data_IF_070513122222
#
_entry.id   IF_070513122222
#
_cell.length_a   1.000
_cell.length_b   1.000
_cell.length_c   1.000
_cell.angle_alpha   90.00
_cell.angle_beta   90.00
_cell.angle_gamma   90.00
#
_symmetry.space_group_name_H-M   'P 1'
#
loop_
_entity.id
_entity.type
_entity.pdbx_description
1 polymer ?
#
# COMPACT_ATOMS: atom_id res chain seq x y z
N UNK A 1 0.05 -5.32 3.73
CA UNK A 1 0.33 -4.74 2.50
C UNK A 1 -1.01 -5.07 1.40
N UNK A 2 -1.20 -6.48 1.37
CA UNK A 2 -2.05 -6.81 0.40
C UNK A 2 -3.43 -6.13 0.38
N UNK A 3 -3.92 -5.91 1.83
CA UNK A 3 -5.35 -5.34 1.92
C UNK A 3 -5.31 -3.66 1.11
N UNK A 4 -4.75 -2.87 1.72
CA UNK A 4 -4.45 -1.82 0.41
C UNK A 4 -4.41 -1.49 -0.60
N UNK A 5 -3.17 -2.62 -1.28
CA UNK A 5 -3.43 -2.25 -2.86
C UNK A 5 -4.79 -2.99 -3.12
N UNK A 6 -5.15 -3.75 -2.66
CA UNK A 6 -6.71 -3.93 -2.89
C UNK A 6 -7.58 -2.90 -2.97
N UNK A 7 -7.80 -2.05 -2.02
CA UNK A 7 -8.37 -0.74 -1.34
C UNK A 7 -7.97 -0.13 -2.89
N UNK A 8 -6.91 -0.14 -3.38
CA UNK A 8 -6.37 0.82 -4.40
C UNK A 8 -7.11 0.33 -5.35
N UNK A 9 -7.15 -0.46 -5.59
CA UNK A 9 -7.84 -0.77 -7.18
C UNK A 9 -8.68 -0.95 -6.96
N UNK A 10 -9.71 -0.82 -5.78
CA UNK A 10 -11.69 -0.92 -5.76
C UNK A 10 -11.32 0.33 -6.17
N UNK A 11 -10.65 1.25 -5.43
CA UNK A 11 -10.61 2.96 -5.63
C UNK A 11 -10.69 3.86 -6.96
N UNK A 12 -9.98 2.79 -7.99
CA UNK A 12 -9.38 3.08 -9.44
C UNK A 12 -10.51 2.94 -10.20
N UNK A 13 -10.90 1.11 -9.66
CA UNK A 13 -12.79 0.53 -11.05
C UNK A 13 -13.27 1.41 -10.79
N UNK A 14 -14.24 2.19 -8.97
CA UNK A 14 -15.00 2.72 -8.97
C UNK A 14 -14.61 4.82 -9.87
N UNK A 15 -13.57 4.94 -9.45
CA UNK A 15 -13.39 6.57 -10.37
C UNK A 15 -13.78 6.13 -11.23
N UNK A 16 -13.00 5.07 -11.93
CA UNK A 16 -13.01 4.92 -13.70
C UNK A 16 -14.22 4.65 -14.40
N UNK A 17 -15.10 3.92 -13.80
CA UNK A 17 -16.47 3.53 -13.93
C UNK A 17 -17.19 5.07 -13.56
N UNK A 18 -17.23 5.60 -12.71
CA UNK A 18 -17.76 7.09 -12.26
C UNK A 18 -17.56 7.86 -13.57
N UNK A 19 -16.21 8.01 -13.98
CA UNK A 19 -16.11 8.94 -15.36
C UNK A 19 -16.77 8.50 -16.62
N UNK A 20 -17.37 7.22 -16.74
CA UNK A 20 -17.87 6.97 -17.78
C UNK A 20 -19.50 6.88 -17.64
N UNK A 21 -20.01 7.43 -16.13
CA UNK A 21 -20.96 7.16 -15.40
C UNK A 21 -21.60 7.10 -14.57
N UNK A 22 -22.71 7.29 -14.06
CA UNK A 22 -22.87 7.06 -12.91
C UNK A 22 -23.03 5.60 -12.41
N UNK A 23 -22.69 5.19 -11.38
CA UNK A 23 -22.26 3.95 -11.11
C UNK A 23 -23.60 3.49 -9.40
N UNK A 24 -24.61 2.18 -9.48
CA UNK A 24 -25.32 1.90 -8.65
C UNK A 24 -24.91 1.33 -7.45
N UNK A 25 -25.22 1.56 -6.56
CA UNK A 25 -25.03 0.75 -5.46
C UNK A 25 -24.32 -1.16 -5.49
N UNK A 26 -25.14 -1.87 -6.48
CA UNK A 26 -24.94 -2.78 -7.25
C UNK A 26 -23.45 -3.20 -7.96
N UNK A 27 -23.39 -1.89 -8.71
CA UNK A 27 -21.80 -2.08 -9.30
C UNK A 27 -20.89 -1.72 -8.36
N UNK A 28 -20.66 -0.92 -7.77
CA UNK A 28 -20.26 -0.53 -6.11
C UNK A 28 -19.86 -2.20 -5.62
N UNK A 29 -20.95 -2.97 -5.45
CA UNK A 29 -20.41 -4.07 -4.56
C UNK A 29 -20.04 -5.02 -5.52
N UNK A 30 -20.25 -5.67 -6.42
CA UNK A 30 -19.67 -6.11 -7.99
C UNK A 30 -17.90 -5.47 -7.78
N UNK A 31 -17.76 -4.62 -8.18
CA UNK A 31 -16.57 -4.46 -8.27
C UNK A 31 -15.61 -4.45 -7.07
N UNK A 32 -16.53 -4.19 -5.82
CA UNK A 32 -15.86 -4.74 -4.46
C UNK A 32 -15.36 -6.45 -4.35
N UNK A 33 -16.64 -7.14 -4.49
CA UNK A 33 -16.62 -8.97 -4.79
C UNK A 33 -15.30 -8.93 -5.52
N UNK A 34 -15.30 -8.56 -7.16
CA UNK A 34 -14.38 -8.74 -7.87
C UNK A 34 -12.97 -8.67 -7.75
N UNK A 35 -12.79 -7.33 -6.82
CA UNK A 35 -11.39 -6.81 -5.87
C UNK A 35 -10.89 -8.19 -4.83
N UNK A 36 -11.74 -8.09 -3.58
CA UNK A 36 -11.61 -9.08 -3.23
C UNK A 36 -11.17 -10.65 -3.86
N UNK A 37 -11.41 -11.18 -4.64
CA UNK A 37 -11.45 -12.18 -5.39
C UNK A 37 -9.83 -12.38 -5.57
N UNK A 38 -9.62 -11.10 -6.95
CA UNK A 38 -8.83 -11.07 -7.16
C UNK A 38 -7.39 -11.28 -6.68
N UNK A 39 -7.53 -10.58 -4.95
CA UNK A 39 -6.42 -10.45 -3.96
C UNK A 39 -5.87 -11.21 -3.25
N UNK A 40 -7.23 -12.25 -2.46
CA UNK A 40 -7.67 -13.42 -2.10
C UNK A 40 -7.63 -14.47 -2.44
N UNK A 41 -7.94 -15.27 -3.66
CA UNK A 41 -8.21 -16.37 -4.29
C UNK A 41 -9.54 -16.23 -4.94
N UNK A 42 -10.45 -17.17 -5.27
CA UNK A 42 -11.70 -17.74 -5.18
C UNK A 42 -12.41 -18.18 -3.58
N UNK A 43 -13.57 -18.29 -3.44
CA UNK A 43 -14.10 -19.05 -2.43
C UNK A 43 -13.46 -20.35 -2.08
N UNK A 44 -13.50 -20.44 -0.59
CA UNK A 44 -12.75 -21.82 0.30
C UNK A 44 -11.14 -21.82 -0.07
N UNK A 45 -10.33 -20.85 -0.43
CA UNK A 45 -8.82 -20.55 -0.49
C UNK A 45 -8.35 -19.67 0.13
N UNK A 46 -8.81 -18.62 0.92
CA UNK A 46 -8.51 -17.58 1.92
C UNK A 46 -9.73 -17.49 3.12
N UNK A 47 -10.82 -17.27 2.51
CA UNK A 47 -12.19 -16.84 2.79
C UNK A 47 -13.10 -18.02 2.33
N UNK A 48 -13.64 -18.32 3.27
CA UNK A 48 -14.78 -19.83 3.16
C UNK A 48 -15.76 -19.00 2.19
N UNK A 49 -16.36 -17.78 2.34
CA UNK A 49 -17.04 -17.50 1.20
C UNK A 49 -16.93 -15.70 1.57
N UNK A 50 -17.68 -14.86 0.39
CA UNK A 50 -17.44 -13.37 0.21
C UNK A 50 -19.27 -12.83 0.60
N UNK A 51 -19.90 -13.39 0.30
CA UNK A 51 -21.10 -13.06 0.91
C UNK A 51 -21.82 -11.75 1.84
N UNK A 52 -20.97 -12.56 3.36
CA UNK A 52 -20.96 -10.75 3.83
C UNK A 52 -19.81 -9.77 4.11
N UNK A 53 -19.31 -10.16 2.78
CA UNK A 53 -18.32 -8.72 2.78
C UNK A 53 -18.72 -7.69 1.82
N UNK A 54 -19.78 -8.45 0.85
CA UNK A 54 -20.42 -7.17 0.20
C UNK A 54 -20.04 -5.58 0.02
N UNK A 55 -20.62 -5.18 1.35
CA UNK A 55 -20.78 -4.12 1.40
C UNK A 55 -19.85 -3.44 2.59
N UNK A 56 -18.59 -3.87 2.89
CA UNK A 56 -17.74 -3.77 3.70
C UNK A 56 -16.78 -2.18 2.87
N UNK A 57 -16.91 -2.03 1.43
CA UNK A 57 -16.54 -1.04 0.92
C UNK A 57 -16.78 0.47 1.93
N UNK A 58 -18.36 0.46 2.40
CA UNK A 58 -18.80 1.45 2.61
C UNK A 58 -18.17 1.89 4.26
N UNK A 59 -17.70 0.87 5.16
CA UNK A 59 -17.01 1.07 5.89
C UNK A 59 -15.45 1.80 5.88
N UNK A 60 -14.79 1.59 4.81
CA UNK A 60 -13.89 2.29 4.53
C UNK A 60 -13.81 3.69 4.24
N UNK A 61 -13.80 4.47 5.39
CA UNK A 61 -13.39 6.02 5.48
C UNK A 61 -13.28 6.59 4.74
N UNK A 62 -11.91 6.18 4.16
CA UNK A 62 -10.50 6.50 3.30
C UNK A 62 -11.30 6.62 1.79
N UNK A 63 -12.48 5.90 1.41
CA UNK A 63 -13.17 6.27 -0.18
C UNK A 63 -14.16 7.43 0.00
N UNK A 64 -14.48 8.00 1.44
CA UNK A 64 -15.65 8.87 1.23
C UNK A 64 -14.53 10.56 1.66
N UNK A 65 -13.80 10.39 2.25
CA UNK A 65 -13.68 11.38 2.92
C UNK A 65 -11.87 11.72 2.31
N UNK A 66 -11.50 11.03 1.59
CA UNK A 66 -9.74 11.15 1.32
C UNK A 66 -9.46 10.21 0.08
N UNK A 67 -9.82 10.47 -1.31
CA UNK A 67 -9.88 9.61 -1.69
C UNK A 67 -8.24 9.63 -2.78
N UNK A 68 -8.22 8.63 -3.32
CA UNK A 68 -6.62 8.15 -3.73
C UNK A 68 -5.56 8.51 -2.16
N UNK A 69 -6.16 7.69 -1.29
CA UNK A 69 -5.11 8.34 0.52
C UNK A 69 -4.76 6.39 0.23
N UNK A 70 -5.46 5.53 0.00
CA UNK A 70 -5.25 4.03 0.57
C UNK A 70 -3.76 3.24 0.19
N UNK A 71 -3.64 4.13 -1.17
CA UNK A 71 -2.29 3.45 -1.51
C UNK A 71 -0.98 3.79 -0.85
N UNK A 72 -1.22 4.69 0.13
CA UNK A 72 0.12 5.64 1.37
C UNK A 72 0.56 4.51 2.19
N UNK A 73 -0.26 3.47 2.63
CA UNK A 73 -0.40 2.60 3.44
C UNK A 73 0.66 1.40 2.69
N UNK A 74 0.49 1.12 1.97
CA UNK A 74 1.73 0.15 1.06
C UNK A 74 2.81 0.71 0.27
N UNK A 75 2.88 1.84 0.12
CA UNK A 75 3.98 2.90 0.03
C UNK A 75 4.79 2.96 1.26
N UNK A 76 4.15 3.47 2.68
CA UNK A 76 4.98 2.88 3.56
C UNK A 76 5.64 1.77 4.11
N UNK A 77 4.83 0.94 3.84
CA UNK A 77 5.12 -0.17 4.24
C UNK A 77 6.42 -0.66 3.53
N UNK A 78 6.34 -0.50 2.10
CA UNK A 78 7.99 -0.60 1.23
C UNK A 78 8.97 0.53 1.55
N UNK A 79 8.76 1.65 1.90
CA UNK A 79 9.35 2.42 2.42
C UNK A 79 10.61 2.26 3.44
N UNK A 80 9.63 1.72 4.82
CA UNK A 80 9.99 1.09 6.11
C UNK A 80 10.83 -0.26 5.53
N UNK A 81 10.06 -0.98 5.10
CA UNK A 81 11.70 -2.42 4.64
C UNK A 81 12.52 -2.17 3.80
N UNK A 82 12.46 -1.12 3.05
CA UNK A 82 13.77 -0.60 2.53
C UNK A 82 14.68 -0.30 3.40
N UNK A 83 14.17 0.68 4.41
CA UNK A 83 14.87 1.29 5.59
C UNK A 83 15.78 0.80 6.54
N UNK A 84 14.30 -0.55 6.68
CA UNK A 84 15.05 -1.55 7.25
C UNK A 84 16.35 -2.67 7.08
N UNK A 85 15.78 -2.80 5.60
CA UNK A 85 17.34 -3.66 4.94
C UNK A 85 18.68 -2.42 4.68
N UNK A 86 18.44 -1.07 4.48
CA UNK A 86 19.75 -0.64 4.81
C UNK A 86 20.55 -0.68 6.56
N UNK A 87 19.55 -0.56 7.63
CA UNK A 87 20.04 -0.98 8.99
C UNK A 87 20.76 -2.29 9.01
N UNK A 88 19.94 -3.13 8.59
CA UNK A 88 20.39 -4.92 8.98
C UNK A 88 21.79 -4.65 8.04
N UNK A 89 22.28 -3.80 7.06
CA UNK A 89 23.12 -4.12 6.02
C UNK A 89 24.46 -3.09 7.12
N UNK A 90 24.15 -1.98 7.36
CA UNK A 90 24.90 -0.47 7.50
C UNK A 90 24.33 -0.02 8.74
N UNK A 91 24.44 -0.72 10.07
CA UNK A 91 23.34 -0.29 11.16
C UNK A 91 24.54 1.08 12.25
N UNK A 92 26.15 1.46 11.44
CA UNK A 92 26.10 2.20 11.98
C UNK A 92 26.21 3.81 11.46
N UNK A 93 25.88 4.81 12.65
CA UNK A 93 25.21 5.96 12.09
C UNK A 93 23.38 6.15 11.37
N UNK A 94 22.77 4.50 11.18
CA UNK A 94 21.65 4.84 11.31
C UNK A 94 20.64 5.36 11.59
N UNK A 95 20.85 5.59 12.75
CA UNK A 95 19.63 6.24 14.41
C UNK A 95 19.57 7.45 13.68
N UNK A 96 20.89 8.28 13.74
CA UNK A 96 20.89 9.76 13.26
C UNK A 96 20.59 9.83 12.37
N UNK A 97 20.54 9.08 11.17
CA UNK A 97 19.71 9.93 9.99
C UNK A 97 18.74 9.18 9.81
N UNK A 98 17.99 8.53 10.94
CA UNK A 98 16.26 8.34 10.94
C UNK A 98 15.97 9.54 11.72
N UNK A 99 16.51 9.71 12.73
CA UNK A 99 15.98 11.09 13.53
C UNK A 99 16.11 11.84 13.07
N UNK A 100 16.87 12.18 11.84
CA UNK A 100 16.69 13.28 11.09
C UNK A 100 15.90 13.47 10.23
N UNK A 101 15.31 12.54 9.39
CA UNK A 101 14.42 12.02 8.60
C UNK A 101 13.06 12.58 9.21
N UNK A 102 12.76 11.65 10.78
CA UNK A 102 11.57 11.65 11.32
C UNK A 102 11.42 13.62 11.46
N UNK A 103 12.51 14.19 12.30
CA UNK A 103 12.50 14.93 12.85
C UNK A 103 12.07 16.26 11.22
N UNK A 104 12.94 16.21 10.64
CA UNK A 104 12.18 17.09 9.15
C UNK A 104 10.75 16.79 8.81
N UNK A 105 10.36 15.98 9.18
CA UNK A 105 8.41 16.07 8.99
C UNK A 105 8.39 16.41 7.37
N UNK A 106 7.15 16.98 6.84
CA UNK A 106 7.22 16.83 5.39
C UNK A 106 7.79 18.01 4.64
N UNK A 107 8.97 18.88 5.26
CA UNK A 107 9.22 19.71 4.20
C UNK A 107 10.47 19.49 3.63
N UNK A 108 11.00 18.50 3.44
CA UNK A 108 11.77 17.24 2.18
C UNK A 108 11.19 16.75 1.30
N UNK A 109 11.57 17.13 -0.29
CA UNK A 109 10.49 15.57 -1.24
C UNK A 109 11.24 14.54 -0.45
N UNK A 110 10.52 13.56 -0.88
CA UNK A 110 10.53 11.98 -0.87
C UNK A 110 11.71 11.54 -1.00
N UNK A 111 12.23 11.85 -2.80
CA UNK A 111 13.67 11.69 -3.02
C UNK A 111 15.21 11.78 -1.96
N UNK A 112 14.95 13.57 -1.58
CA UNK A 112 15.73 13.95 -0.89
C UNK A 112 15.70 13.67 0.17
N UNK A 113 14.61 13.35 1.23
CA UNK A 113 14.61 12.32 2.45
C UNK A 113 15.11 11.03 2.80
N UNK A 114 15.41 10.35 1.35
CA UNK A 114 15.76 9.06 1.16
C UNK A 114 17.20 8.92 1.02
N UNK A 115 18.05 9.77 0.20
CA UNK A 115 19.12 10.00 0.15
C UNK A 115 20.69 9.87 0.82
N UNK A 116 20.30 9.78 2.30
CA UNK A 116 21.01 10.05 3.10
C UNK A 116 21.34 8.83 3.49
N UNK A 117 20.27 7.66 3.00
CA UNK A 117 20.43 6.37 3.33
C UNK A 117 20.85 5.40 2.22
N UNK A 118 21.05 5.92 1.31
CA UNK A 118 21.59 5.38 0.04
C UNK A 118 20.14 5.23 -0.85
N UNK A 119 18.81 5.56 -1.14
CA UNK A 119 17.99 4.77 -1.70
C UNK A 119 17.20 5.80 -2.03
N UNK A 120 17.10 5.31 -3.58
CA UNK A 120 16.68 6.48 -5.02
C UNK A 120 15.24 5.69 -4.91
N UNK A 121 14.26 6.50 -4.82
CA UNK A 121 12.73 5.59 -5.48
C UNK A 121 12.52 5.96 -6.74
N UNK A 122 13.09 6.53 -7.23
CA UNK A 122 13.04 6.25 -8.85
C UNK A 122 13.72 5.06 -9.37
N UNK A 123 14.65 4.32 -8.45
CA UNK A 123 14.82 2.85 -9.19
C UNK A 123 14.45 2.10 -8.82
N UNK A 124 13.75 1.00 -9.70
CA UNK A 124 13.13 0.25 -9.29
C UNK A 124 13.54 -0.93 -8.71
N UNK A 125 14.76 -0.96 -9.00
CA UNK A 125 15.63 -2.05 -7.28
C UNK A 125 15.15 -1.36 -6.36
N UNK A 126 14.36 -0.52 -6.02
CA UNK A 126 14.04 0.03 -4.76
C UNK A 126 12.99 -0.53 -4.26
N UNK A 127 12.11 -0.46 -4.95
CA UNK A 127 11.02 -1.29 -4.96
C UNK A 127 10.85 -2.83 -5.11
N UNK A 128 11.60 -3.35 -5.49
CA UNK A 128 11.76 -4.95 -5.42
C UNK A 128 12.21 -5.34 -4.33
N UNK A 129 13.50 -4.84 -3.85
CA UNK A 129 14.30 -5.06 -2.23
C UNK A 129 13.29 -4.69 -1.37
N UNK A 130 12.54 -3.90 -1.21
CA UNK A 130 11.66 -3.53 -0.24
C UNK A 130 10.68 -4.34 -0.29
N UNK A 131 9.89 -5.02 -1.54
CA UNK A 131 8.71 -6.03 -1.40
C UNK A 131 9.53 -7.25 -1.03
N UNK A 132 10.97 -7.82 -1.64
CA UNK A 132 11.47 -8.78 -0.77
C UNK A 132 11.44 -8.68 0.84
N UNK A 133 12.19 -7.90 1.18
CA UNK A 133 12.20 -7.50 2.35
C UNK A 133 10.96 -8.02 3.28
N UNK A 134 9.83 -7.15 2.67
CA UNK A 134 8.44 -7.40 3.31
C UNK A 134 7.84 -8.77 3.48
N UNK A 135 8.41 -9.88 2.24
CA UNK A 135 7.93 -11.11 2.26
C UNK A 135 8.18 -12.39 2.35
N UNK A 136 10.30 -12.38 2.55
CA UNK A 136 11.15 -12.90 3.31
C UNK A 136 11.85 -12.57 4.54
N UNK A 137 11.29 -11.13 5.22
CA UNK A 137 12.47 -10.78 5.79
C UNK A 137 12.01 -11.14 7.21
N UNK A 138 11.07 -11.76 7.67
CA UNK A 138 10.52 -12.54 8.61
C UNK A 138 10.99 -13.94 8.70
N UNK A 139 11.25 -14.34 7.75
CA UNK A 139 11.96 -16.14 8.00
C UNK A 139 13.56 -15.87 8.50
N UNK A 140 13.83 -14.84 9.06
CA UNK A 140 15.04 -15.23 9.76
C UNK A 140 15.42 -14.54 11.09
#
# INVERSE_FOLDING_TARGET
MFCFTGFDAFEEKVHSGRAAGTLTPDEMTEAWQETMVAYYGPEGEVFDSYADTSHLWTYVSHFHNVPFYVYSYAFADLVVGSLYGVYQKTPEGFEEKLLELLGAGGVKGFREALEPFGLDPADQVFWKVSLFSLLYGQLV
#
